data_IF_268407774255
#
_entry.id   IF_268407774255
#
_cell.length_a   1.000
_cell.length_b   1.000
_cell.length_c   1.000
_cell.angle_alpha   90.00
_cell.angle_beta   90.00
_cell.angle_gamma   90.00
#
_symmetry.space_group_name_H-M   'P 1'
#
loop_
_entity.id
_entity.type
_entity.pdbx_description
1 polymer ?
#
# COMPACT_ATOMS: atom_id res chain seq x y z
N UNK A 1 2.95 1.92 -11.41
CA UNK A 1 1.74 0.61 -11.21
C UNK A 1 2.13 0.38 -9.38
N UNK A 2 0.56 0.35 -8.98
CA UNK A 2 0.29 0.21 -7.94
C UNK A 2 0.65 -1.46 -7.60
N UNK A 3 2.02 -1.93 -6.95
CA UNK A 3 2.09 -3.10 -6.88
C UNK A 3 1.91 -3.76 -5.50
N UNK A 4 0.70 -2.89 -4.36
CA UNK A 4 0.69 -3.26 -2.98
C UNK A 4 -0.58 -2.41 -2.93
N UNK A 5 -1.48 -3.54 -1.75
CA UNK A 5 -2.56 -2.31 -1.41
C UNK A 5 -2.95 -3.18 0.05
N UNK A 6 -3.73 -2.77 0.78
CA UNK A 6 -4.52 -3.03 2.08
C UNK A 6 -5.70 -3.26 1.96
N UNK A 7 -6.54 -4.12 2.24
CA UNK A 7 -7.79 -5.05 2.22
C UNK A 7 -8.00 -5.08 3.37
N UNK A 8 -9.27 -4.66 3.72
CA UNK A 8 -9.85 -4.92 4.86
C UNK A 8 -11.35 -5.93 4.71
N UNK A 9 -11.96 -6.73 5.40
CA UNK A 9 -13.38 -6.79 5.23
C UNK A 9 -14.43 -5.94 5.76
N UNK A 10 -15.29 -5.74 4.81
CA UNK A 10 -16.64 -4.55 5.34
C UNK A 10 -17.36 -4.99 6.26
N UNK A 11 -17.25 -6.39 6.93
CA UNK A 11 -17.97 -6.26 8.55
C UNK A 11 -17.27 -5.87 9.28
N UNK A 12 -15.57 -6.12 9.20
CA UNK A 12 -14.70 -5.70 10.14
C UNK A 12 -14.92 -3.74 10.07
N UNK A 13 -14.77 -3.43 9.01
CA UNK A 13 -14.82 -1.83 8.51
C UNK A 13 -16.14 -1.13 9.48
N UNK A 14 -17.09 -1.40 9.07
CA UNK A 14 -18.36 -1.01 9.59
C UNK A 14 -18.20 -1.34 11.24
N UNK A 15 -17.70 -2.50 11.49
CA UNK A 15 -17.93 -2.36 13.02
C UNK A 15 -16.73 -1.90 14.09
N UNK A 16 -15.66 -1.78 13.34
CA UNK A 16 -14.32 -0.99 13.93
C UNK A 16 -14.04 0.02 13.03
N UNK A 17 -14.59 1.19 12.29
CA UNK A 17 -14.13 2.08 11.75
C UNK A 17 -13.25 2.77 12.58
N UNK A 18 -12.99 3.42 13.77
CA UNK A 18 -12.39 4.03 14.70
C UNK A 18 -10.88 3.20 14.60
N UNK A 19 -10.57 1.94 14.50
CA UNK A 19 -9.64 0.83 14.63
C UNK A 19 -8.86 1.07 13.10
N UNK A 20 -9.84 0.97 12.23
CA UNK A 20 -9.36 1.30 11.17
C UNK A 20 -8.83 2.74 10.58
N UNK A 21 -9.18 3.69 10.86
CA UNK A 21 -9.04 5.18 10.74
C UNK A 21 -7.43 5.41 11.32
N UNK A 22 -7.44 4.71 12.52
CA UNK A 22 -5.50 4.56 12.87
C UNK A 22 -5.10 3.73 12.73
N UNK A 23 -5.30 3.13 12.53
CA UNK A 23 -4.39 1.95 11.44
C UNK A 23 -3.85 3.01 10.39
N UNK A 24 -4.49 3.38 9.50
CA UNK A 24 -4.27 3.76 8.34
C UNK A 24 -3.68 5.62 8.77
N UNK A 25 -3.80 5.78 9.37
CA UNK A 25 -2.87 7.20 10.27
C UNK A 25 -1.57 6.47 10.81
N UNK A 26 -1.39 5.90 11.69
CA UNK A 26 -0.02 5.33 11.74
C UNK A 26 0.63 4.60 11.19
N UNK A 27 -0.56 4.23 9.84
CA UNK A 27 0.25 3.60 8.66
C UNK A 27 0.56 4.26 7.47
N UNK A 28 0.54 5.59 7.47
CA UNK A 28 0.69 6.79 6.66
C UNK A 28 2.18 7.20 7.45
N UNK A 29 2.00 7.41 8.96
CA UNK A 29 3.15 8.14 9.61
C UNK A 29 4.43 6.54 9.78
N UNK A 30 4.16 5.72 9.79
CA UNK A 30 5.26 4.53 9.37
C UNK A 30 5.70 4.49 7.67
N UNK A 31 5.19 5.34 7.13
CA UNK A 31 5.44 5.12 5.36
C UNK A 31 6.36 6.20 5.33
N UNK A 32 5.58 7.44 5.65
CA UNK A 32 6.86 8.95 5.92
C UNK A 32 8.10 8.65 6.67
N UNK A 33 8.05 8.25 8.22
CA UNK A 33 9.29 7.65 8.71
C UNK A 33 9.95 7.04 7.72
N UNK A 34 9.90 6.05 7.02
CA UNK A 34 10.79 4.57 6.27
C UNK A 34 11.43 5.96 5.20
N UNK A 35 11.07 7.11 4.62
CA UNK A 35 11.70 8.15 3.90
C UNK A 35 12.64 9.09 4.45
N UNK A 36 11.48 9.61 5.67
CA UNK A 36 12.53 10.61 6.51
C UNK A 36 13.87 10.17 7.21
N UNK A 37 13.53 9.02 7.44
CA UNK A 37 14.74 8.19 8.25
C UNK A 37 15.23 6.88 7.75
N UNK A 38 15.64 7.12 6.38
CA UNK A 38 16.51 6.37 5.97
C UNK A 38 17.37 5.31 6.62
N UNK A 39 18.41 6.31 7.51
CA UNK A 39 19.42 5.37 8.53
C UNK A 39 18.55 4.25 9.19
N UNK A 40 18.22 5.30 10.01
CA UNK A 40 17.09 4.27 11.25
C UNK A 40 16.06 3.09 11.01
N UNK A 41 15.86 3.26 9.59
CA UNK A 41 14.85 2.31 9.28
C UNK A 41 16.26 0.84 8.44
N UNK A 42 17.14 1.42 7.43
CA UNK A 42 17.64 0.39 7.12
C UNK A 42 18.44 -0.24 8.68
N UNK A 43 18.71 0.19 9.50
CA UNK A 43 19.01 -0.69 10.75
C UNK A 43 17.66 -1.44 11.09
N UNK A 44 16.70 -0.88 11.11
CA UNK A 44 15.49 -1.89 11.48
C UNK A 44 15.40 -2.91 10.51
N UNK A 45 15.33 -2.53 9.63
CA UNK A 45 15.60 -3.85 8.24
C UNK A 45 16.53 -5.27 8.56
N UNK A 46 17.43 -5.03 8.91
CA UNK A 46 18.90 -5.52 9.09
C UNK A 46 18.47 -6.35 10.95
N UNK A 47 17.98 -5.33 11.90
CA UNK A 47 17.86 -5.90 13.38
C UNK A 47 16.76 -7.07 13.34
N UNK A 48 15.63 -6.97 12.45
CA UNK A 48 14.32 -7.80 11.94
C UNK A 48 14.63 -8.60 11.11
N UNK A 49 15.99 -8.63 10.90
CA UNK A 49 16.08 -9.37 8.89
C UNK A 49 14.81 -9.72 8.26
N UNK A 50 14.46 -8.71 8.23
CA UNK A 50 14.02 -8.11 6.62
C UNK A 50 14.74 -8.26 5.64
N UNK A 51 15.83 -7.54 5.72
CA UNK A 51 16.95 -6.97 4.52
C UNK A 51 18.11 -7.75 4.81
N UNK A 52 18.84 -8.39 4.69
CA UNK A 52 19.94 -8.95 5.70
C UNK A 52 21.26 -7.96 6.00
N UNK A 53 21.40 -6.71 5.50
CA UNK A 53 22.77 -5.54 5.58
C UNK A 53 21.70 -4.68 5.76
N UNK A 54 21.71 -3.71 6.50
CA UNK A 54 21.75 -2.35 6.23
C UNK A 54 21.95 -1.05 5.10
N UNK A 55 23.18 -1.56 4.90
CA UNK A 55 23.84 -0.95 3.34
C UNK A 55 23.48 -1.42 2.65
N UNK A 56 22.75 -2.18 2.44
CA UNK A 56 21.68 -3.17 1.32
C UNK A 56 20.48 -2.42 1.61
N UNK A 57 20.19 -2.57 2.46
CA UNK A 57 18.21 -1.75 2.67
C UNK A 57 18.58 0.03 2.46
N UNK A 58 19.49 0.61 2.84
CA UNK A 58 19.94 2.19 2.58
C UNK A 58 19.63 2.39 0.97
N UNK A 59 19.97 1.74 0.58
CA UNK A 59 20.28 1.85 -1.03
C UNK A 59 18.70 1.48 -1.79
N UNK A 60 18.51 0.15 -1.19
CA UNK A 60 17.06 -0.14 -1.62
C UNK A 60 15.73 0.30 -1.84
N UNK A 61 15.74 0.87 -0.27
CA UNK A 61 14.56 1.67 0.43
C UNK A 61 14.23 2.41 -1.03
N UNK A 62 15.14 4.07 -1.24
CA UNK A 62 15.05 4.70 -2.42
C UNK A 62 14.17 4.29 -3.63
N UNK A 63 14.75 3.40 -3.89
CA UNK A 63 14.40 2.71 -5.47
C UNK A 63 13.11 1.73 -4.97
N UNK A 64 12.29 1.46 -4.32
CA UNK A 64 11.25 0.88 -3.90
C UNK A 64 9.92 1.69 -3.92
N UNK A 65 10.41 3.15 -3.98
CA UNK A 65 8.97 3.94 -4.48
C UNK A 65 7.95 3.49 -3.51
N UNK A 66 8.22 4.17 -2.26
CA UNK A 66 7.45 3.80 -1.17
C UNK A 66 6.87 4.73 -0.70
N UNK A 67 5.17 4.94 -0.80
CA UNK A 67 4.38 5.87 -0.75
C UNK A 67 3.10 5.74 0.04
N UNK A 68 1.91 6.31 0.20
CA UNK A 68 0.93 6.11 1.19
C UNK A 68 -0.08 7.26 -0.06
N UNK A 69 -0.69 6.33 -0.50
CA UNK A 69 -2.06 7.11 -1.54
C UNK A 69 -3.44 6.64 -0.56
N UNK A 70 -4.25 7.69 -0.60
CA UNK A 70 -5.75 7.49 0.17
C UNK A 70 -6.92 7.68 -0.67
N UNK A 71 -7.87 7.57 -0.49
CA UNK A 71 -8.99 8.42 -1.14
C UNK A 71 -9.27 8.49 -2.93
N UNK A 72 -9.40 9.59 -3.43
CA UNK A 72 -9.60 9.66 -4.45
C UNK A 72 -8.41 9.30 -5.62
N UNK A 73 -7.01 10.02 -4.68
CA UNK A 73 -5.50 9.31 -5.16
C UNK A 73 -5.46 7.72 -5.59
N UNK A 74 -6.14 7.09 -4.21
CA UNK A 74 -5.68 5.65 -3.89
C UNK A 74 -6.97 4.64 -5.41
N UNK A 75 -7.88 5.55 -5.65
CA UNK A 75 -9.06 5.02 -6.29
C UNK A 75 -8.45 5.22 -8.06
N UNK A 76 -7.80 6.35 -8.14
CA UNK A 76 -7.42 6.68 -9.76
C UNK A 76 -6.07 5.66 -10.19
N UNK A 77 -5.56 5.55 -9.21
CA UNK A 77 -3.83 4.83 -9.29
C UNK A 77 -4.57 3.52 -9.70
N UNK A 78 -5.50 2.79 -8.34
CA UNK A 78 -5.91 1.18 -8.61
C UNK A 78 -6.65 1.34 -9.80
N UNK A 79 -7.74 2.14 -10.26
CA UNK A 79 -8.65 2.02 -11.15
C UNK A 79 -8.00 1.80 -12.61
N UNK A 80 -6.74 2.80 -13.16
CA UNK A 80 -6.28 2.73 -14.04
C UNK A 80 -5.34 1.37 -13.91
N UNK A 81 -4.75 0.56 -12.84
CA UNK A 81 -4.32 -0.44 -12.77
C UNK A 81 -5.13 -1.59 -13.08
N UNK A 82 -6.64 -1.47 -12.58
CA UNK A 82 -7.49 -2.81 -13.39
C UNK A 82 -7.56 -2.54 -14.51
N UNK A 83 -7.73 -1.38 -15.17
CA UNK A 83 -8.10 -0.84 -16.98
C UNK A 83 -6.91 -1.61 -17.35
N UNK A 84 -5.84 -1.56 -17.06
CA UNK A 84 -4.64 -1.91 -17.88
C UNK A 84 -4.38 -4.04 -17.57
N UNK A 85 -5.21 -4.33 -16.27
CA UNK A 85 -4.68 -6.03 -16.26
C UNK A 85 -6.28 -6.33 -17.37
N UNK A 86 -6.73 -5.64 -17.12
CA UNK A 86 -8.47 -6.01 -18.01
C UNK A 86 -8.04 -5.83 -19.56
N UNK A 87 -7.75 -4.90 -20.24
CA UNK A 87 -7.12 -4.69 -21.11
C UNK A 87 -6.14 -5.54 -21.70
N UNK A 88 -4.82 -6.16 -21.21
CA UNK A 88 -4.33 -7.48 -21.43
C UNK A 88 -4.57 -9.27 -21.31
N UNK A 89 -5.59 -9.10 -19.99
CA UNK A 89 -6.46 -10.54 -19.78
C UNK A 89 -7.78 -10.47 -18.97
N UNK A 90 -8.51 -10.23 -19.28
CA UNK A 90 -9.53 -10.11 -18.18
C UNK A 90 -9.95 -10.96 -17.36
N UNK A 91 -9.28 -12.04 -17.48
CA UNK A 91 -9.74 -13.16 -16.35
C UNK A 91 -9.18 -12.23 -15.49
N UNK A 92 -7.72 -11.95 -15.25
CA UNK A 92 -6.51 -11.30 -14.52
C UNK A 92 -7.54 -10.32 -12.98
N UNK A 93 -9.01 -9.89 -14.02
CA UNK A 93 -9.77 -8.84 -12.75
C UNK A 93 -10.98 -9.85 -12.35
N UNK A 94 -10.91 -11.04 -12.70
CA UNK A 94 -12.21 -12.07 -12.65
C UNK A 94 -13.35 -11.27 -13.87
N UNK A 95 -12.79 -11.14 -14.83
CA UNK A 95 -13.35 -11.15 -15.97
C UNK A 95 -14.58 -9.58 -16.43
N UNK A 96 -14.15 -9.10 -15.29
CA UNK A 96 -14.71 -7.74 -15.52
C UNK A 96 -13.99 -6.68 -14.59
N UNK A 97 -14.14 -5.54 -14.87
CA UNK A 97 -13.54 -4.07 -13.94
C UNK A 97 -14.56 -4.19 -12.57
N UNK A 98 -14.00 -4.25 -11.44
CA UNK A 98 -14.26 -4.14 -10.02
C UNK A 98 -15.69 -3.12 -10.08
N UNK A 99 -16.46 -2.72 -9.56
CA UNK A 99 -17.09 -1.77 -8.93
C UNK A 99 -16.77 -0.93 -7.93
N UNK A 100 -17.42 0.55 -7.82
CA UNK A 100 -16.85 1.75 -6.76
C UNK A 100 -16.87 0.90 -5.45
N UNK A 101 -17.50 0.06 -5.17
CA UNK A 101 -17.32 -0.63 -3.93
C UNK A 101 -16.23 -1.62 -2.78
N UNK A 102 -14.85 -1.75 -4.23
CA UNK A 102 -13.91 -1.98 -3.49
C UNK A 102 -12.91 -0.93 -3.46
N UNK A 103 -13.51 0.10 -3.39
CA UNK A 103 -12.82 1.32 -2.98
C UNK A 103 -13.06 2.03 -1.39
N UNK A 104 -11.92 2.29 -0.39
CA UNK A 104 -12.24 2.92 0.56
C UNK A 104 -12.05 4.15 0.32
N UNK A 105 -12.82 4.89 0.04
CA UNK A 105 -13.05 6.34 0.08
C UNK A 105 -13.36 7.09 1.38
N UNK A 106 -13.09 8.26 2.20
CA UNK A 106 -13.64 8.70 3.53
C UNK A 106 -14.87 9.89 2.72
#
# INVERSE_FOLDING_TARGET
LTMGCVVVRSEFLESNKKAVDAFLKEYQASINYTSEHLDETAQLCEKYEIIPKADVAKKAIPNCNIFFASGEDMKNYTDNFFKVLYSYNPASVGGKLPDDGIYYVK
#
